data_IF_304304660741
#
_entry.id   IF_304304660741
#
_cell.length_a   1.000
_cell.length_b   1.000
_cell.length_c   1.000
_cell.angle_alpha   90.00
_cell.angle_beta   90.00
_cell.angle_gamma   90.00
#
_symmetry.space_group_name_H-M   'P 1'
#
loop_
_entity.id
_entity.type
_entity.pdbx_description
1 polymer ?
#
# COMPACT_ATOMS: atom_id res chain seq x y z
N UNK A 1 0.12 10.19 48.79
CA UNK A 1 0.62 10.45 47.12
C UNK A 1 2.10 11.51 47.34
N UNK A 2 3.21 11.08 47.28
CA UNK A 2 4.20 12.55 47.57
C UNK A 2 4.35 12.72 46.13
N UNK A 3 4.41 14.35 46.12
CA UNK A 3 4.19 14.99 44.78
C UNK A 3 6.10 14.47 44.69
N UNK A 4 5.98 14.16 43.28
CA UNK A 4 7.93 14.42 42.69
C UNK A 4 7.70 15.42 42.68
N UNK A 5 8.51 16.08 43.19
CA UNK A 5 9.32 17.55 42.69
C UNK A 5 10.13 16.74 41.49
N UNK A 6 9.58 18.12 40.34
CA UNK A 6 10.26 18.02 39.23
C UNK A 6 12.21 18.59 39.97
N UNK A 7 12.90 17.38 39.20
CA UNK A 7 14.36 17.75 39.31
C UNK A 7 14.98 18.75 38.46
N UNK A 8 14.87 19.89 38.38
CA UNK A 8 15.02 20.76 37.63
C UNK A 8 16.43 21.45 37.61
N UNK A 9 17.00 20.46 38.41
CA UNK A 9 18.60 21.20 38.30
C UNK A 9 19.64 20.24 37.85
N UNK A 10 19.74 20.02 36.52
CA UNK A 10 20.59 19.46 35.86
C UNK A 10 22.02 19.52 36.08
N UNK A 11 22.83 18.92 37.35
CA UNK A 11 23.84 18.67 37.66
C UNK A 11 25.07 18.94 36.54
N UNK A 12 25.81 20.23 36.49
CA UNK A 12 27.23 20.67 35.29
C UNK A 12 27.85 19.25 34.69
N UNK A 13 27.78 18.06 35.50
CA UNK A 13 28.15 16.85 34.99
C UNK A 13 27.46 16.17 33.88
N UNK A 14 25.78 16.08 34.12
CA UNK A 14 24.83 15.57 33.61
C UNK A 14 24.77 16.35 31.88
N UNK A 15 25.23 17.78 31.87
CA UNK A 15 25.22 18.90 31.00
C UNK A 15 26.24 18.41 29.99
N UNK A 16 27.70 18.35 30.76
CA UNK A 16 28.95 17.68 29.74
C UNK A 16 28.81 16.28 29.63
N UNK A 17 28.08 15.43 29.93
CA UNK A 17 27.73 14.21 29.30
C UNK A 17 26.93 13.66 28.32
N UNK A 18 25.82 14.75 28.13
CA UNK A 18 24.60 15.03 27.51
C UNK A 18 25.41 15.82 25.98
N UNK A 19 26.54 16.51 26.34
CA UNK A 19 27.15 17.39 25.10
C UNK A 19 27.80 16.87 24.41
N UNK A 20 28.93 15.80 25.28
CA UNK A 20 29.94 14.64 24.81
C UNK A 20 28.54 13.46 23.89
N UNK A 21 27.87 12.75 24.62
CA UNK A 21 27.20 11.99 23.63
C UNK A 21 26.46 12.30 22.35
N UNK A 22 26.02 14.20 22.30
CA UNK A 22 25.44 14.62 21.37
C UNK A 22 26.79 14.55 19.92
N UNK A 23 28.24 15.02 20.22
CA UNK A 23 29.28 15.03 19.47
C UNK A 23 29.18 13.47 18.96
N UNK A 24 29.20 12.96 19.73
CA UNK A 24 29.43 10.85 19.31
C UNK A 24 28.40 10.51 18.78
N UNK A 25 27.05 11.50 18.30
CA UNK A 25 25.81 10.89 17.44
C UNK A 25 24.87 10.13 18.25
N UNK A 26 24.94 10.16 20.03
CA UNK A 26 24.07 9.69 20.70
C UNK A 26 22.75 10.34 20.95
N UNK A 27 22.29 9.49 21.29
CA UNK A 27 20.90 10.27 21.80
C UNK A 27 20.53 9.87 22.89
N UNK A 28 20.45 10.83 24.10
CA UNK A 28 19.82 10.69 25.85
C UNK A 28 18.40 10.60 25.70
N UNK A 29 17.83 9.65 25.88
CA UNK A 29 16.20 9.54 26.77
C UNK A 29 16.40 9.47 28.50
N UNK A 30 15.81 10.74 29.31
CA UNK A 30 15.66 10.69 30.34
C UNK A 30 14.09 10.32 30.78
N UNK A 31 14.34 9.05 31.08
CA UNK A 31 13.29 7.71 31.40
C UNK A 31 11.99 8.26 32.35
N UNK A 32 12.66 9.02 33.14
CA UNK A 32 11.43 9.83 33.99
C UNK A 32 10.71 10.46 33.61
N UNK A 33 11.37 10.93 33.04
CA UNK A 33 10.35 12.92 32.38
C UNK A 33 10.07 12.66 31.21
N UNK A 34 10.45 11.28 29.90
CA UNK A 34 10.69 11.34 28.88
C UNK A 34 10.87 12.33 27.73
N UNK A 35 11.87 13.19 28.35
CA UNK A 35 12.72 13.99 27.93
C UNK A 35 13.96 13.54 27.06
N UNK A 36 14.28 14.06 25.64
CA UNK A 36 15.37 13.78 24.94
C UNK A 36 16.49 14.99 25.52
N UNK A 37 17.14 14.82 26.46
CA UNK A 37 18.04 15.73 26.81
C UNK A 37 18.61 16.88 25.27
N UNK A 38 19.01 15.42 24.42
CA UNK A 38 20.32 15.49 23.26
C UNK A 38 19.48 16.56 22.46
N UNK A 39 18.27 16.14 22.12
CA UNK A 39 17.33 16.80 21.30
C UNK A 39 16.86 18.30 21.76
N UNK A 40 16.69 18.44 23.02
CA UNK A 40 16.26 19.75 23.69
C UNK A 40 14.97 19.97 24.24
N UNK A 41 14.10 18.54 23.60
CA UNK A 41 12.46 18.44 23.34
C UNK A 41 11.50 17.47 24.42
N UNK A 42 10.51 17.67 24.56
CA UNK A 42 9.93 17.07 25.40
C UNK A 42 9.66 15.77 24.37
N UNK A 43 8.95 14.28 24.55
CA UNK A 43 9.02 13.29 24.02
C UNK A 43 7.44 12.95 23.64
N UNK A 44 6.25 14.53 25.14
CA UNK A 44 5.36 14.73 24.08
C UNK A 44 5.42 15.64 22.50
N UNK A 45 6.05 15.87 22.12
CA UNK A 45 5.97 16.45 21.02
C UNK A 45 6.50 15.37 20.00
N UNK A 46 5.93 15.58 19.06
CA UNK A 46 6.31 15.08 17.67
C UNK A 46 7.27 14.99 17.04
N UNK A 47 8.61 13.64 17.57
CA UNK A 47 9.88 14.00 17.11
C UNK A 47 10.02 13.56 15.93
N UNK A 48 9.33 13.07 14.89
CA UNK A 48 8.95 12.36 13.65
C UNK A 48 9.00 13.80 13.04
N UNK A 49 9.56 14.64 11.74
CA UNK A 49 9.01 14.84 10.28
C UNK A 49 8.62 14.50 9.13
N UNK A 50 7.50 14.06 8.83
CA UNK A 50 7.01 13.46 7.23
C UNK A 50 8.18 13.86 6.58
N UNK A 51 8.26 12.85 5.46
CA UNK A 51 9.32 13.18 4.71
C UNK A 51 10.56 13.35 4.91
N UNK A 52 10.87 13.64 5.49
CA UNK A 52 12.48 14.32 6.66
C UNK A 52 13.37 13.51 7.28
N UNK A 53 12.23 12.82 8.43
CA UNK A 53 12.80 11.91 9.43
C UNK A 53 11.89 11.38 10.29
N UNK A 54 12.23 10.11 10.78
CA UNK A 54 11.92 9.36 11.74
C UNK A 54 12.59 9.03 12.95
N UNK A 55 11.90 9.12 14.14
CA UNK A 55 12.79 8.80 15.40
C UNK A 55 12.26 7.86 15.51
N UNK A 56 12.48 6.49 16.25
CA UNK A 56 11.51 6.05 17.26
C UNK A 56 12.66 5.50 18.72
N UNK A 57 12.07 5.61 19.45
CA UNK A 57 12.89 5.92 20.55
C UNK A 57 12.53 4.25 21.41
N UNK A 58 13.88 3.52 21.65
CA UNK A 58 15.30 4.14 21.70
C UNK A 58 16.26 4.08 20.50
N UNK A 59 15.18 3.41 19.49
CA UNK A 59 16.26 2.93 18.32
C UNK A 59 16.75 4.46 17.24
N UNK A 60 16.51 5.87 18.16
CA UNK A 60 17.29 7.00 17.14
C UNK A 60 16.77 7.23 15.89
N UNK A 61 17.39 8.25 15.33
CA UNK A 61 16.51 9.21 14.11
C UNK A 61 17.11 8.63 12.83
N UNK A 62 16.51 8.15 12.01
CA UNK A 62 16.35 7.89 10.60
C UNK A 62 15.76 9.02 9.98
N UNK A 63 17.05 9.21 8.63
CA UNK A 63 16.99 10.74 7.67
C UNK A 63 16.51 9.86 6.62
N UNK A 64 15.52 9.84 5.64
CA UNK A 64 14.59 9.87 4.93
C UNK A 64 15.70 9.89 3.53
N UNK A 65 16.55 9.38 2.92
CA UNK A 65 17.05 9.20 1.55
C UNK A 65 16.25 9.78 0.65
N UNK A 66 15.18 8.22 0.44
CA UNK A 66 14.29 7.77 -0.85
C UNK A 66 13.15 8.50 -0.74
N UNK A 67 13.23 9.82 -1.27
CA UNK A 67 11.66 10.34 -1.40
C UNK A 67 11.31 10.10 -2.65
N UNK A 68 9.65 9.99 -2.64
CA UNK A 68 8.97 9.58 -3.55
C UNK A 68 8.43 11.06 -4.08
N UNK A 69 8.43 11.34 -5.22
CA UNK A 69 7.79 12.33 -6.30
C UNK A 69 6.52 12.51 -6.45
N UNK A 70 6.42 11.12 -7.48
CA UNK A 70 5.11 11.13 -8.18
C UNK A 70 5.08 9.69 -8.03
N UNK A 71 3.67 9.26 -7.95
CA UNK A 71 2.49 7.82 -7.62
C UNK A 71 1.79 7.31 -8.63
N UNK A 72 1.80 6.39 -9.73
CA UNK A 72 0.88 6.13 -10.27
C UNK A 72 -0.21 4.77 -9.68
N UNK A 73 -1.35 5.12 -9.52
CA UNK A 73 -2.39 4.21 -9.57
C UNK A 73 -2.65 3.75 -10.61
N UNK A 74 -2.64 2.30 -11.12
CA UNK A 74 -3.30 1.46 -11.70
C UNK A 74 -3.88 0.60 -11.48
N UNK A 75 -5.75 0.92 -11.63
CA UNK A 75 -7.30 0.23 -11.18
C UNK A 75 -7.30 -0.52 -12.32
N UNK A 76 -7.48 -1.83 -12.04
CA UNK A 76 -7.83 -2.47 -12.82
C UNK A 76 -9.51 -3.33 -12.42
N UNK A 77 -10.01 -2.94 -14.04
CA UNK A 77 -11.67 -2.91 -13.80
C UNK A 77 -12.22 -4.11 -15.07
N UNK A 78 -13.11 -4.64 -14.69
CA UNK A 78 -14.04 -5.84 -15.36
C UNK A 78 -15.16 -6.01 -14.62
N UNK A 79 -16.77 -5.39 -15.14
CA UNK A 79 -17.77 -5.58 -14.29
C UNK A 79 -18.48 -6.49 -15.23
N UNK A 80 -18.36 -7.02 -16.03
CA UNK A 80 -19.04 -8.08 -16.83
C UNK A 80 -18.69 -9.42 -16.89
N UNK A 81 -17.59 -9.76 -16.06
CA UNK A 81 -17.17 -11.04 -15.69
C UNK A 81 -17.12 -11.36 -14.35
N UNK A 82 -17.91 -12.55 -14.27
CA UNK A 82 -17.85 -13.11 -12.71
C UNK A 82 -16.45 -13.30 -11.96
N UNK A 83 -16.32 -12.76 -10.75
CA UNK A 83 -15.49 -13.41 -9.94
C UNK A 83 -14.62 -14.44 -10.18
N UNK A 84 -13.31 -14.82 -10.16
CA UNK A 84 -13.14 -16.15 -11.15
C UNK A 84 -12.95 -17.06 -9.45
N UNK A 85 -12.90 -16.85 -8.42
CA UNK A 85 -13.50 -17.58 -6.95
C UNK A 85 -14.90 -17.74 -6.67
N UNK A 86 -15.53 -18.48 -8.40
CA UNK A 86 -16.48 -18.79 -7.85
C UNK A 86 -17.93 -19.46 -6.93
N UNK A 87 -16.74 -20.52 -6.14
CA UNK A 87 -17.54 -21.28 -5.30
C UNK A 87 -18.02 -20.52 -3.87
N UNK A 88 -18.00 -19.18 -3.85
CA UNK A 88 -17.68 -18.96 -2.71
C UNK A 88 -18.50 -17.57 -2.46
N UNK A 89 -19.50 -17.21 -1.64
CA UNK A 89 -20.07 -16.24 -1.70
C UNK A 89 -20.12 -15.24 -1.72
N UNK A 90 -19.50 -14.08 -2.78
CA UNK A 90 -19.27 -12.32 -1.82
C UNK A 90 -20.09 -11.77 -0.55
N UNK A 91 -18.91 -11.19 -0.19
CA UNK A 91 -19.06 -10.73 1.13
C UNK A 91 -20.03 -10.15 1.28
N UNK A 92 -20.51 -8.81 0.59
CA UNK A 92 -21.99 -8.26 0.16
C UNK A 92 -22.57 -8.85 -0.76
N UNK A 93 -24.25 -8.74 -0.57
CA UNK A 93 -25.28 -9.08 -1.41
C UNK A 93 -25.71 -8.12 -2.44
N UNK A 94 -24.47 -7.88 -3.55
CA UNK A 94 -24.70 -6.79 -4.28
C UNK A 94 -24.37 -7.13 -5.99
N UNK A 95 -24.43 -6.40 -7.10
CA UNK A 95 -23.97 -7.20 -8.65
C UNK A 95 -22.07 -6.52 -8.15
N UNK A 96 -21.28 -6.89 -9.03
CA UNK A 96 -19.91 -6.75 -8.94
C UNK A 96 -19.29 -5.65 -9.45
N UNK A 97 -20.57 -4.76 -10.25
CA UNK A 97 -19.91 -3.38 -10.55
C UNK A 97 -20.24 -2.22 -9.30
N UNK A 98 -20.89 -2.45 -7.81
CA UNK A 98 -20.96 -1.70 -6.82
C UNK A 98 -19.73 -2.05 -6.06
N UNK A 99 -18.81 -3.16 -6.39
CA UNK A 99 -17.38 -3.13 -5.81
C UNK A 99 -16.74 -2.54 -6.12
N UNK A 100 -16.60 -2.48 -7.97
CA UNK A 100 -15.76 -1.40 -8.81
C UNK A 100 -15.79 0.13 -8.50
N UNK A 101 -17.27 0.46 -7.73
CA UNK A 101 -17.20 1.65 -7.91
C UNK A 101 -17.46 1.98 -6.37
N UNK A 102 -17.09 1.52 -5.02
CA UNK A 102 -16.94 1.26 -4.09
C UNK A 102 -14.92 1.44 -4.01
N UNK A 103 -14.61 0.77 -4.98
CA UNK A 103 -13.24 0.97 -4.97
C UNK A 103 -12.29 1.76 -4.76
N UNK A 104 -13.53 2.62 -6.55
CA UNK A 104 -12.50 3.46 -7.31
C UNK A 104 -12.91 4.97 -5.99
N UNK A 105 -14.48 4.98 -5.63
CA UNK A 105 -14.34 6.03 -4.51
C UNK A 105 -13.46 6.07 -3.36
N UNK A 106 -13.49 4.35 -2.87
CA UNK A 106 -12.46 5.02 -1.06
C UNK A 106 -11.21 5.04 -1.94
N UNK A 107 -10.77 4.81 -3.22
CA UNK A 107 -9.46 4.92 -3.80
C UNK A 107 -9.03 6.91 -4.26
N UNK A 108 -9.63 6.95 -4.87
CA UNK A 108 -9.54 8.83 -5.31
C UNK A 108 -10.02 9.57 -3.86
N UNK A 109 -11.28 8.74 -2.37
CA UNK A 109 -10.90 9.76 -1.03
C UNK A 109 -9.58 9.67 -0.77
N UNK A 110 -8.71 8.20 -0.80
CA UNK A 110 -7.66 7.96 -0.16
C UNK A 110 -6.43 8.81 -0.44
N UNK A 111 -6.41 8.88 -2.04
CA UNK A 111 -5.52 9.99 -2.59
C UNK A 111 -5.87 11.23 -2.54
N UNK A 112 -7.00 12.07 -2.42
CA UNK A 112 -7.27 13.17 -2.43
C UNK A 112 -6.53 13.55 -1.11
N UNK A 113 -6.94 13.12 0.32
CA UNK A 113 -5.73 12.90 1.69
C UNK A 113 -4.74 12.77 1.65
N UNK A 114 -4.14 12.09 0.79
CA UNK A 114 -2.82 11.97 0.32
C UNK A 114 -2.35 13.21 -0.27
N UNK A 115 -2.79 13.45 -1.48
CA UNK A 115 -2.13 14.81 -2.07
C UNK A 115 -2.07 16.07 -1.20
N UNK A 116 -3.30 15.98 -0.08
CA UNK A 116 -3.65 17.32 1.06
C UNK A 116 -2.27 17.12 1.77
N UNK A 117 -1.82 16.07 2.03
CA UNK A 117 -0.89 15.42 2.89
C UNK A 117 0.36 16.30 2.58
N UNK A 118 0.32 15.68 1.49
CA UNK A 118 1.59 15.52 0.80
C UNK A 118 2.41 16.21 -0.30
N UNK A 119 1.67 17.67 -0.14
CA UNK A 119 1.37 18.56 -1.12
C UNK A 119 2.79 18.50 -2.38
N UNK A 120 4.18 18.04 -2.02
CA UNK A 120 4.98 17.98 -3.38
C UNK A 120 4.73 16.57 -4.13
N UNK A 121 3.93 15.41 -3.74
CA UNK A 121 4.02 14.44 -4.32
C UNK A 121 2.48 14.17 -5.73
N UNK A 122 3.09 14.39 -6.95
CA UNK A 122 2.26 13.98 -8.30
C UNK A 122 1.61 12.48 -8.12
N UNK A 123 0.42 12.96 -7.92
CA UNK A 123 -0.33 11.49 -8.07
C UNK A 123 -1.54 11.58 -9.52
N UNK A 124 -1.42 10.32 -10.13
CA UNK A 124 -2.08 9.59 -11.02
C UNK A 124 -2.97 8.92 -10.92
N UNK A 125 -4.16 8.67 -11.52
CA UNK A 125 -5.19 7.58 -10.78
C UNK A 125 -5.17 6.91 -12.88
N UNK A 126 -5.14 5.84 -13.23
CA UNK A 126 -5.13 4.85 -14.36
C UNK A 126 -6.03 4.02 -14.11
N UNK A 127 -7.28 4.23 -14.66
CA UNK A 127 -8.20 2.77 -14.65
C UNK A 127 -8.04 2.32 -16.17
N UNK A 128 -7.66 0.82 -16.38
CA UNK A 128 -7.04 -0.28 -17.02
C UNK A 128 -8.71 -1.06 -17.09
N UNK A 129 -9.54 -1.28 -18.28
CA UNK A 129 -10.77 -1.67 -18.50
C UNK A 129 -10.73 -2.88 -19.36
N UNK A 130 -11.47 -4.04 -19.09
CA UNK A 130 -11.55 -5.51 -19.94
C UNK A 130 -13.39 -5.34 -19.75
N UNK A 131 -13.76 -5.58 -21.04
CA UNK A 131 -15.29 -6.62 -20.60
C UNK A 131 -16.32 -5.53 -19.72
N UNK A 132 -15.92 -4.22 -19.43
CA UNK A 132 -17.23 -3.82 -18.85
C UNK A 132 -18.32 -3.34 -19.40
N UNK A 133 -19.57 -3.30 -18.75
CA UNK A 133 -20.90 -2.49 -19.24
C UNK A 133 -20.64 -1.46 -19.66
N UNK A 134 -21.28 -0.95 -20.54
CA UNK A 134 -20.67 0.53 -21.20
C UNK A 134 -21.49 1.46 -20.16
N UNK A 135 -22.80 1.25 -19.95
CA UNK A 135 -23.22 2.36 -18.54
C UNK A 135 -22.38 2.00 -17.45
N UNK A 136 -21.39 1.13 -16.84
CA UNK A 136 -20.72 1.08 -15.87
C UNK A 136 -19.52 1.79 -16.33
N UNK A 137 -18.97 1.97 -17.80
CA UNK A 137 -17.99 2.53 -18.20
C UNK A 137 -17.83 3.79 -18.02
N UNK A 138 -19.22 4.71 -18.37
CA UNK A 138 -19.75 5.87 -18.16
C UNK A 138 -19.44 6.12 -16.50
N UNK A 139 -20.37 5.46 -15.96
CA UNK A 139 -20.11 5.83 -14.40
C UNK A 139 -19.01 5.66 -14.10
N UNK A 140 -17.51 5.10 -14.33
CA UNK A 140 -15.95 4.98 -14.12
C UNK A 140 -15.88 6.53 -14.42
N UNK A 141 -15.78 6.84 -16.15
CA UNK A 141 -15.66 7.70 -16.51
C UNK A 141 -15.99 9.05 -15.71
N UNK A 142 -16.95 9.45 -15.07
CA UNK A 142 -17.69 10.36 -14.61
C UNK A 142 -17.18 10.49 -12.94
N UNK A 143 -16.80 9.20 -12.40
CA UNK A 143 -16.02 9.34 -11.27
C UNK A 143 -14.93 9.96 -11.75
N UNK A 144 -14.38 9.59 -12.41
CA UNK A 144 -12.74 10.05 -12.80
C UNK A 144 -12.61 11.57 -12.74
N UNK A 145 -13.89 12.16 -13.63
CA UNK A 145 -14.01 13.64 -14.13
C UNK A 145 -14.34 14.43 -13.34
N UNK A 146 -15.03 13.71 -12.14
CA UNK A 146 -15.67 14.35 -10.64
C UNK A 146 -13.97 14.27 -9.76
N UNK A 147 -13.20 13.73 -10.05
CA UNK A 147 -12.13 13.05 -8.87
C UNK A 147 -11.45 14.43 -8.30
N UNK A 148 -11.16 15.60 -9.51
CA UNK A 148 -10.12 16.38 -9.07
C UNK A 148 -8.40 16.10 -9.33
N UNK A 149 -8.66 14.91 -9.31
CA UNK A 149 -7.19 13.83 -9.78
C UNK A 149 -6.76 13.49 -11.06
N UNK A 150 -5.41 13.97 -11.29
CA UNK A 150 -5.07 13.64 -12.79
C UNK A 150 -5.61 12.47 -13.30
N UNK A 151 -6.74 11.87 -14.07
CA UNK A 151 -7.53 10.73 -14.33
C UNK A 151 -6.87 10.21 -15.49
N UNK A 152 -6.75 8.80 -15.99
CA UNK A 152 -6.79 8.19 -17.11
C UNK A 152 -7.59 7.27 -17.35
N UNK A 153 -8.80 6.94 -18.66
CA UNK A 153 -9.84 5.82 -18.76
C UNK A 153 -8.93 4.49 -20.05
N UNK A 154 -8.48 3.56 -19.78
CA UNK A 154 -7.71 3.16 -20.84
C UNK A 154 -8.91 1.62 -21.00
N UNK A 155 -9.92 1.31 -22.29
CA UNK A 155 -10.23 0.11 -22.36
C UNK A 155 -9.41 -0.20 -23.14
N UNK A 156 -9.26 -1.78 -22.90
CA UNK A 156 -7.92 -2.94 -23.52
C UNK A 156 -8.63 -3.64 -24.77
N UNK A 157 -7.95 -3.33 -25.67
CA UNK A 157 -8.75 -4.36 -26.57
C UNK A 157 -7.75 -5.84 -26.69
N UNK A 158 -8.74 -6.54 -26.22
CA UNK A 158 -8.71 -8.47 -25.87
C UNK A 158 -7.60 -8.83 -27.20
N UNK A 159 -8.21 -8.60 -28.22
CA UNK A 159 -7.79 -9.05 -29.43
C UNK A 159 -6.22 -9.10 -29.94
N UNK A 160 -5.60 -7.96 -29.32
CA UNK A 160 -4.39 -7.49 -28.83
C UNK A 160 -3.33 -8.18 -28.15
N UNK A 161 -3.93 -9.36 -27.48
CA UNK A 161 -3.08 -10.14 -26.30
C UNK A 161 -3.37 -11.64 -26.69
N UNK A 162 -4.11 -11.81 -28.01
CA UNK A 162 -4.67 -13.16 -28.61
C UNK A 162 -2.99 -14.26 -28.65
N UNK A 163 -2.29 -13.40 -29.66
CA UNK A 163 -0.60 -14.04 -29.83
C UNK A 163 -0.03 -14.08 -29.04
N UNK A 164 -0.30 -13.36 -27.78
CA UNK A 164 0.96 -13.31 -26.38
C UNK A 164 0.10 -13.92 -25.18
N UNK A 165 -0.98 -13.89 -25.21
CA UNK A 165 -1.25 -14.91 -23.81
C UNK A 165 -1.58 -16.30 -24.04
N UNK A 166 -1.69 -17.62 -24.10
CA UNK A 166 -1.12 -18.86 -24.01
C UNK A 166 -2.71 -19.05 -24.45
N UNK A 167 -3.66 -19.75 -25.27
CA UNK A 167 -4.99 -19.92 -25.28
C UNK A 167 -5.15 -21.55 -24.18
N UNK A 168 -6.86 -21.38 -24.22
CA UNK A 168 -7.41 -22.35 -23.53
C UNK A 168 -7.64 -22.09 -22.25
N UNK A 169 -7.71 -20.60 -22.13
CA UNK A 169 -7.92 -20.32 -20.82
C UNK A 169 -9.87 -19.82 -20.89
N UNK A 170 -10.55 -20.27 -19.87
CA UNK A 170 -11.66 -19.25 -19.64
C UNK A 170 -11.56 -17.33 -20.23
N UNK A 171 -12.88 -16.92 -20.40
CA UNK A 171 -12.75 -15.76 -20.97
C UNK A 171 -12.31 -14.67 -20.02
N UNK A 172 -12.81 -14.69 -18.88
CA UNK A 172 -12.39 -14.45 -17.43
C UNK A 172 -10.75 -14.28 -17.28
N UNK A 173 -10.52 -15.55 -17.05
CA UNK A 173 -9.40 -15.86 -16.66
C UNK A 173 -8.54 -14.87 -18.15
N UNK A 174 -8.34 -15.24 -19.37
CA UNK A 174 -8.32 -14.45 -20.43
C UNK A 174 -7.98 -12.85 -20.13
N UNK A 175 -9.38 -12.38 -19.85
CA UNK A 175 -9.35 -10.81 -19.85
C UNK A 175 -8.60 -10.50 -18.43
N UNK A 176 -8.68 -11.03 -17.36
CA UNK A 176 -7.56 -10.59 -16.32
C UNK A 176 -6.46 -10.81 -16.15
N UNK A 177 -5.43 -11.25 -17.14
CA UNK A 177 -4.10 -11.82 -17.44
C UNK A 177 -4.21 -10.21 -18.67
N UNK A 178 -4.75 -10.05 -19.73
CA UNK A 178 -4.38 -9.28 -20.28
C UNK A 178 -4.81 -7.98 -19.85
N UNK A 179 -5.52 -7.60 -18.63
CA UNK A 179 -5.67 -6.63 -18.34
C UNK A 179 -4.42 -6.22 -17.44
N UNK A 180 -3.91 -7.27 -16.62
CA UNK A 180 -2.58 -7.29 -15.55
C UNK A 180 -1.27 -7.09 -16.46
N UNK A 181 -1.51 -8.12 -17.98
CA UNK A 181 -0.42 -7.59 -18.51
C UNK A 181 -0.53 -6.21 -19.43
N UNK A 182 -1.26 -5.28 -19.58
CA UNK A 182 -1.37 -4.00 -19.78
C UNK A 182 -0.96 -2.90 -19.13
N UNK A 183 -1.27 -3.49 -17.53
CA UNK A 183 -0.93 -2.73 -16.68
C UNK A 183 0.68 -2.61 -16.39
N UNK A 184 1.22 -3.73 -16.53
CA UNK A 184 2.46 -3.98 -16.43
C UNK A 184 3.42 -3.30 -17.59
N UNK A 185 2.72 -3.21 -18.78
CA UNK A 185 3.34 -2.25 -19.61
C UNK A 185 3.39 -0.90 -19.94
N UNK A 186 1.96 -0.62 -18.79
CA UNK A 186 1.36 1.03 -18.82
C UNK A 186 2.73 1.32 -17.66
N UNK A 187 2.97 0.53 -16.58
CA UNK A 187 3.91 0.96 -14.97
C UNK A 187 5.07 0.98 -15.79
N UNK A 188 5.70 0.08 -16.96
CA UNK A 188 7.48 0.66 -17.72
C UNK A 188 7.34 1.35 -18.04
N UNK A 189 6.20 1.92 -19.38
CA UNK A 189 6.55 2.70 -19.56
C UNK A 189 6.05 4.62 -19.29
N UNK A 190 5.29 4.51 -18.27
CA UNK A 190 5.21 5.50 -17.25
C UNK A 190 6.25 6.63 -16.57
N UNK A 191 6.30 7.57 -16.53
CA UNK A 191 7.10 8.08 -15.36
C UNK A 191 6.62 8.36 -14.14
N UNK A 192 7.28 7.41 -13.51
CA UNK A 192 6.64 7.41 -11.95
C UNK A 192 7.96 6.91 -10.79
N UNK A 193 7.64 7.15 -9.34
CA UNK A 193 8.74 6.73 -8.76
C UNK A 193 8.12 5.41 -8.32
N UNK A 194 6.61 5.53 -8.14
CA UNK A 194 5.96 4.44 -6.96
C UNK A 194 4.69 4.33 -7.91
N UNK A 195 4.06 2.77 -8.54
CA UNK A 195 3.41 2.58 -8.78
C UNK A 195 3.17 1.29 -7.68
N UNK A 196 1.11 2.20 -8.10
CA UNK A 196 0.18 1.03 -7.05
C UNK A 196 -0.75 0.64 -7.86
N UNK A 197 -0.63 -1.20 -7.75
CA UNK A 197 -1.58 -1.73 -8.69
C UNK A 197 -2.94 -2.07 -7.95
N UNK A 198 -3.87 -2.20 -8.55
CA UNK A 198 -5.42 -1.85 -7.39
C UNK A 198 -6.09 -3.00 -7.85
N UNK A 199 -6.78 -4.22 -7.49
CA UNK A 199 -8.11 -5.05 -7.95
C UNK A 199 -9.51 -3.59 -7.78
N UNK A 200 -10.27 -4.28 -8.18
CA UNK A 200 -11.27 -3.53 -8.66
C UNK A 200 -12.32 -3.76 -7.50
N UNK A 201 -12.25 -4.40 -6.23
CA UNK A 201 -12.34 -5.42 -5.35
C UNK A 201 -12.04 -4.97 -3.72
N UNK A 202 -11.21 -4.10 -3.83
CA UNK A 202 -10.60 -3.57 -2.52
C UNK A 202 -11.18 -2.30 -1.80
N UNK A 203 -11.81 -2.45 -1.23
CA UNK A 203 -11.99 -0.62 -0.31
C UNK A 203 -10.66 -0.35 1.20
N UNK A 204 -10.65 0.91 0.31
CA UNK A 204 -9.16 1.77 1.31
C UNK A 204 -9.85 2.44 2.17
N UNK A 205 -9.33 2.35 3.31
CA UNK A 205 -8.86 3.61 4.51
C UNK A 205 -8.51 4.68 4.00
N UNK A 206 -9.35 6.09 4.57
CA UNK A 206 -9.13 7.08 4.22
C UNK A 206 -7.65 7.23 4.08
N UNK A 207 -6.65 7.19 4.94
CA UNK A 207 -5.13 7.49 5.33
C UNK A 207 -4.53 6.38 4.21
N UNK A 208 -5.24 5.47 3.77
CA UNK A 208 -4.42 4.21 3.07
C UNK A 208 -2.63 4.58 1.96
N UNK A 209 -3.10 5.28 1.12
CA UNK A 209 -2.25 6.12 0.26
C UNK A 209 -0.56 7.05 1.36
N UNK A 210 -1.75 7.74 2.18
CA UNK A 210 -0.62 8.41 2.95
C UNK A 210 0.72 7.45 3.49
N UNK A 211 0.01 6.68 4.38
CA UNK A 211 0.60 5.35 5.55
C UNK A 211 1.78 5.11 4.44
N UNK A 212 0.95 4.25 3.12
CA UNK A 212 1.74 3.35 2.25
C UNK A 212 3.24 4.22 1.99
N UNK A 213 2.92 5.49 0.93
CA UNK A 213 4.11 6.35 0.79
C UNK A 213 4.97 6.56 2.09
N UNK A 214 4.38 6.69 3.53
CA UNK A 214 5.54 7.41 4.37
C UNK A 214 6.47 6.35 4.77
N UNK A 215 5.53 4.83 4.64
CA UNK A 215 6.47 3.74 5.18
C UNK A 215 7.27 3.15 4.05
N UNK A 216 6.96 3.79 3.08
CA UNK A 216 7.87 3.04 1.59
C UNK A 216 8.80 3.98 1.92
N UNK A 217 9.02 5.01 1.94
CA UNK A 217 10.10 6.03 2.10
C UNK A 217 11.08 6.07 2.98
N UNK A 218 10.71 5.38 4.46
CA UNK A 218 11.49 4.91 5.91
C UNK A 218 11.79 3.41 5.14
N UNK A 219 11.02 2.74 4.95
CA UNK A 219 11.68 1.20 4.91
C UNK A 219 12.57 0.99 3.15
N UNK A 220 12.26 1.68 2.76
CA UNK A 220 13.55 1.67 1.53
C UNK A 220 14.99 2.38 1.96
N UNK A 221 14.98 3.00 2.59
CA UNK A 221 16.32 3.78 3.55
C UNK A 221 16.88 3.18 4.63
N UNK A 222 15.83 2.36 5.62
CA UNK A 222 16.34 1.01 6.12
C UNK A 222 16.95 0.28 5.50
N UNK A 223 16.30 -0.62 4.68
CA UNK A 223 16.58 -1.83 3.61
C UNK A 223 17.54 -1.15 3.08
N UNK A 224 17.90 0.14 2.48
CA UNK A 224 18.37 0.76 1.26
C UNK A 224 18.35 -0.23 0.09
N UNK A 225 17.21 -0.89 0.12
CA UNK A 225 16.63 -1.18 -1.36
C UNK A 225 15.16 -0.86 -1.49
N UNK A 226 14.54 -1.85 -2.90
CA UNK A 226 13.53 -1.02 -3.04
C UNK A 226 12.86 -2.49 -2.80
N UNK A 227 11.25 -2.24 -2.42
CA UNK A 227 10.32 -3.34 -1.86
C UNK A 227 9.54 -3.13 -2.30
N UNK A 228 8.31 -4.09 -1.57
CA UNK A 228 6.65 -4.00 -2.06
C UNK A 228 6.18 -4.50 -0.65
N UNK A 229 4.93 -3.14 -1.05
CA UNK A 229 4.24 -2.80 -0.44
C UNK A 229 3.14 -3.48 -0.07
N UNK A 230 2.33 -3.97 0.52
CA UNK A 230 0.68 -4.88 0.69
C UNK A 230 -0.68 -3.85 1.05
N UNK A 231 -1.64 -3.18 1.06
CA UNK A 231 -2.61 -2.59 1.43
C UNK A 231 -3.05 -3.39 2.43
N UNK A 232 -2.94 -4.62 2.53
CA UNK A 232 -3.80 -5.67 3.00
C UNK A 232 -3.36 -6.57 3.92
N UNK A 233 -3.86 -6.92 4.99
CA UNK A 233 -3.02 -7.84 6.04
C UNK A 233 -4.27 -9.55 5.64
N UNK A 234 -3.41 -9.80 5.18
CA UNK A 234 -4.37 -11.17 4.72
C UNK A 234 -4.91 -12.00 5.60
N UNK A 235 -5.77 -12.73 6.04
CA UNK A 235 -6.10 -13.45 7.18
C UNK A 235 -5.37 -15.04 6.90
N UNK A 236 -5.24 -15.51 5.49
CA UNK A 236 -4.89 -16.61 5.22
C UNK A 236 -3.35 -16.78 5.50
N UNK A 237 -2.69 -15.96 5.97
CA UNK A 237 -0.94 -15.85 6.18
C UNK A 237 -0.75 -16.15 7.88
N UNK A 238 -2.01 -16.00 8.72
CA UNK A 238 -2.20 -16.40 10.13
C UNK A 238 -1.83 -17.96 10.28
N UNK A 239 -2.02 -18.92 9.50
CA UNK A 239 -2.26 -20.34 9.31
C UNK A 239 -0.80 -20.83 8.72
N UNK A 240 0.04 -20.01 8.59
CA UNK A 240 1.33 -20.61 8.23
C UNK A 240 2.31 -20.23 9.29
N UNK A 241 3.52 -21.11 9.52
CA UNK A 241 4.10 -20.72 10.33
C UNK A 241 5.15 -20.39 9.58
N UNK A 242 5.47 -19.07 9.54
CA UNK A 242 6.65 -18.08 8.85
C UNK A 242 7.14 -17.34 10.13
N UNK A 243 8.07 -17.17 9.43
CA UNK A 243 9.25 -16.34 10.14
C UNK A 243 9.25 -14.90 10.15
N UNK A 244 8.46 -14.24 11.03
CA UNK A 244 8.74 -12.72 10.37
C UNK A 244 8.94 -11.51 11.14
N UNK A 245 9.38 -10.66 10.85
CA UNK A 245 9.57 -9.36 11.93
C UNK A 245 9.02 -7.94 11.28
N UNK A 246 8.84 -7.72 12.47
CA UNK A 246 7.74 -6.27 12.70
C UNK A 246 8.00 -4.97 12.42
N UNK A 247 8.22 -4.34 11.21
CA UNK A 247 8.91 -2.85 11.73
C UNK A 247 7.96 -2.08 11.89
N UNK A 248 8.08 -0.78 12.40
CA UNK A 248 7.08 0.49 12.72
C UNK A 248 7.25 1.53 11.44
N UNK A 249 6.35 1.93 11.14
CA UNK A 249 5.42 2.44 9.90
C UNK A 249 5.33 3.33 10.53
N UNK A 250 4.73 4.56 10.01
CA UNK A 250 4.51 5.92 10.44
C UNK A 250 3.32 5.39 11.37
N UNK A 251 1.72 4.73 11.53
CA UNK A 251 0.93 4.77 11.96
C UNK A 251 0.52 3.67 12.38
N UNK A 252 1.32 2.59 11.78
CA UNK A 252 1.05 1.33 11.62
C UNK A 252 1.90 -0.10 11.81
N UNK A 253 2.28 -0.61 12.03
CA UNK A 253 2.72 -1.76 12.04
C UNK A 253 3.02 -2.71 10.60
N UNK A 254 4.27 -3.26 10.29
CA UNK A 254 4.44 -3.46 9.24
C UNK A 254 4.71 -5.20 9.75
N UNK A 255 4.61 -5.87 9.05
CA UNK A 255 5.46 -7.41 8.85
C UNK A 255 5.92 -7.80 7.95
N UNK A 256 6.79 -8.37 6.94
CA UNK A 256 7.21 -8.88 6.33
C UNK A 256 6.39 -10.27 6.17
N UNK A 257 6.17 -10.23 4.77
CA UNK A 257 5.54 -11.62 4.12
C UNK A 257 6.32 -12.15 3.16
N UNK A 258 5.46 -13.39 2.89
CA UNK A 258 6.18 -13.59 1.78
C UNK A 258 5.11 -14.63 0.33
N UNK A 259 4.06 -13.74 0.64
CA UNK A 259 2.91 -14.40 -0.50
C UNK A 259 2.03 -12.89 -0.27
N UNK A 260 1.52 -13.04 -1.43
CA UNK A 260 0.17 -11.73 -1.24
C UNK A 260 -1.13 -12.05 -2.73
N UNK A 261 -1.66 -11.38 -3.14
CA UNK A 261 -2.45 -11.12 -3.73
C UNK A 261 -1.49 -9.90 -4.71
N UNK A 262 -3.18 -9.45 -6.27
CA UNK A 262 -1.99 -8.80 -7.14
C UNK A 262 -2.43 -7.06 -6.68
N UNK A 263 -3.03 -7.03 -5.31
CA UNK A 263 -2.77 -5.66 -5.51
C UNK A 263 -1.61 -5.27 -4.10
N UNK A 264 -0.59 -4.38 -4.81
CA UNK A 264 0.67 -4.12 -4.06
C UNK A 264 1.31 -2.94 -5.06
N UNK A 265 2.01 -2.09 -3.58
CA UNK A 265 2.55 -1.17 -4.34
C UNK A 265 4.20 -0.95 -3.87
N UNK A 266 5.06 -0.55 -5.38
CA UNK A 266 6.25 -0.36 -5.28
C UNK A 266 6.80 0.47 -5.88
N UNK A 267 8.46 0.70 -5.93
CA UNK A 267 8.89 1.23 -7.11
C UNK A 267 9.03 0.95 -8.60
N UNK A 268 8.75 1.57 -9.55
CA UNK A 268 9.08 1.32 -10.98
C UNK A 268 10.32 0.77 -11.53
N UNK A 269 11.72 1.03 -10.35
CA UNK A 269 12.41 0.38 -11.00
C UNK A 269 12.36 -1.19 -10.16
N UNK A 270 11.73 -1.17 -9.30
CA UNK A 270 11.72 -2.67 -9.22
C UNK A 270 10.87 -3.52 -10.20
N UNK A 271 9.74 -2.65 -10.98
CA UNK A 271 8.99 -3.67 -11.88
C UNK A 271 10.13 -3.56 -12.90
N UNK A 272 10.44 -2.84 -13.78
CA UNK A 272 11.73 -2.98 -14.62
C UNK A 272 13.04 -3.95 -14.49
N UNK A 273 13.11 -4.08 -13.17
CA UNK A 273 13.95 -5.15 -13.11
C UNK A 273 13.43 -6.36 -13.16
N UNK A 274 12.46 -6.75 -13.10
CA UNK A 274 11.47 -7.74 -12.75
C UNK A 274 10.66 -8.20 -13.92
N UNK A 275 10.56 -7.61 -14.69
CA UNK A 275 9.69 -7.02 -15.46
C UNK A 275 9.17 -8.66 -16.47
N UNK A 276 10.68 -8.76 -16.80
CA UNK A 276 10.23 -10.76 -17.35
C UNK A 276 9.92 -11.86 -16.61
N UNK A 277 10.09 -11.35 -15.14
CA UNK A 277 9.42 -12.37 -13.93
C UNK A 277 7.17 -12.43 -14.08
N UNK A 278 7.25 -10.65 -13.78
CA UNK A 278 5.88 -10.68 -13.69
C UNK A 278 5.22 -10.86 -15.07
N UNK A 279 5.72 -10.41 -16.11
CA UNK A 279 5.29 -10.85 -17.82
C UNK A 279 4.82 -12.32 -17.37
N UNK A 280 5.04 -13.33 -17.24
CA UNK A 280 4.68 -14.34 -16.84
C UNK A 280 3.18 -14.47 -16.61
N UNK A 281 3.12 -13.88 -15.30
CA UNK A 281 1.42 -14.04 -14.88
C UNK A 281 0.50 -13.19 -15.67
N UNK A 282 1.06 -12.10 -17.07
CA UNK A 282 0.46 -11.90 -18.01
C UNK A 282 0.00 -13.07 -19.38
N UNK A 283 0.67 -13.96 -18.96
CA UNK A 283 1.09 -14.71 -20.55
C UNK A 283 0.34 -16.26 -20.44
N UNK A 284 1.10 -16.58 -19.21
CA UNK A 284 0.81 -18.30 -18.49
C UNK A 284 -0.13 -18.17 -17.14
N UNK A 285 -1.20 -19.02 -17.04
CA UNK A 285 -1.74 -19.25 -15.77
C UNK A 285 -1.12 -20.07 -15.22
N UNK A 286 -0.14 -19.79 -13.90
CA UNK A 286 -0.03 -20.83 -13.02
C UNK A 286 -0.34 -20.47 -11.44
N UNK A 287 -1.07 -22.07 -10.79
CA UNK A 287 -1.30 -21.94 -9.71
C UNK A 287 -0.02 -22.17 -7.97
N UNK A 288 -0.08 -21.24 -8.01
CA UNK A 288 -1.02 -19.93 -7.46
C UNK A 288 -0.50 -18.82 -8.63
N UNK A 289 -0.93 -17.64 -9.06
CA UNK A 289 -1.03 -17.36 -10.46
C UNK A 289 0.00 -16.08 -10.04
N UNK A 290 0.07 -15.81 -8.56
CA UNK A 290 0.98 -14.83 -8.39
C UNK A 290 2.65 -15.34 -7.84
N UNK A 291 2.77 -16.17 -8.32
CA UNK A 291 4.05 -16.94 -8.10
C UNK A 291 5.00 -16.75 -8.00
N UNK A 292 5.00 -15.78 -9.76
CA UNK A 292 6.29 -14.76 -10.28
C UNK A 292 6.52 -13.28 -9.47
N UNK A 293 5.19 -13.52 -9.08
CA UNK A 293 5.40 -12.37 -7.78
C UNK A 293 6.01 -12.17 -6.37
N UNK A 294 5.70 -13.46 -6.16
CA UNK A 294 6.53 -14.27 -4.61
C UNK A 294 7.67 -14.71 -4.71
N UNK A 295 7.96 -14.89 -6.19
CA UNK A 295 9.55 -15.22 -6.16
C UNK A 295 10.36 -13.71 -6.18
N UNK A 296 10.01 -12.43 -6.37
CA UNK A 296 10.64 -11.61 -6.16
C UNK A 296 10.95 -10.75 -4.98
N UNK A 297 9.59 -11.33 -3.68
CA UNK A 297 9.75 -11.28 -2.29
C UNK A 297 11.09 -11.95 -1.25
N UNK A 298 11.71 -13.00 -2.35
CA UNK A 298 12.80 -13.73 -1.75
C UNK A 298 14.08 -12.47 -1.47
N UNK A 299 13.97 -12.03 -2.37
CA UNK A 299 15.28 -10.83 -3.14
C UNK A 299 14.63 -9.32 -2.32
N UNK A 300 13.47 -9.48 -2.27
CA UNK A 300 12.88 -7.53 -2.35
C UNK A 300 12.05 -7.86 -0.98
N UNK A 301 12.10 -6.93 0.43
CA UNK A 301 11.15 -7.16 1.17
C UNK A 301 9.75 -7.18 0.87
N UNK A 302 9.01 -7.50 1.46
CA UNK A 302 7.26 -7.26 0.84
C UNK A 302 6.96 -7.71 2.24
N UNK A 303 5.93 -6.34 2.76
CA UNK A 303 5.33 -5.73 3.81
C UNK A 303 4.37 -5.35 3.75
N UNK A 304 3.47 -5.79 4.99
CA UNK A 304 1.90 -6.04 4.89
C UNK A 304 2.03 -5.28 6.09
N UNK A 305 0.86 -4.10 6.20
CA UNK A 305 0.23 -3.21 7.16
C UNK A 305 -0.29 -4.13 8.47
N UNK A 306 -0.25 -3.71 9.83
CA UNK A 306 -1.38 -4.53 10.73
C UNK A 306 -1.86 -2.99 11.17
N UNK A 307 -3.00 -2.89 11.75
CA UNK A 307 -3.83 -3.52 10.78
C UNK A 307 -3.67 -3.28 9.26
N UNK A 308 -4.85 -3.96 8.67
CA UNK A 308 -5.41 -3.38 7.13
C UNK A 308 -5.12 -2.05 7.05
N UNK A 309 -4.99 -1.71 5.98
CA UNK A 309 -5.21 -0.33 5.01
C UNK A 309 -6.36 -0.27 4.03
N UNK A 310 -6.38 -1.41 3.07
CA UNK A 310 -7.32 -1.90 2.40
C UNK A 310 -7.73 -3.00 2.59
N UNK A 311 -8.71 -3.67 2.36
CA UNK A 311 -9.63 -4.74 2.61
C UNK A 311 -10.51 -5.14 1.31
N UNK A 312 -9.85 -6.76 0.52
CA UNK A 312 -10.27 -7.10 -0.26
C UNK A 312 -11.75 -7.75 -0.06
N UNK A 313 -12.17 -7.34 -0.80
CA UNK A 313 -14.37 -7.57 -0.14
C UNK A 313 -14.82 -8.84 -0.85
N UNK A 314 -13.57 -10.03 -1.89
CA UNK A 314 -14.15 -10.67 -2.71
C UNK A 314 -14.79 -11.95 -1.97
N UNK A 315 -14.89 -12.16 -0.81
CA UNK A 315 -15.06 -13.36 -0.28
C UNK A 315 -14.99 -13.04 1.29
N UNK A 316 -15.35 -14.15 1.99
CA UNK A 316 -15.62 -13.83 3.85
C UNK A 316 -14.02 -14.39 4.21
N UNK A 317 -13.35 -15.24 3.53
CA UNK A 317 -12.00 -15.65 3.95
C UNK A 317 -10.94 -14.50 3.91
N UNK A 318 -11.28 -13.39 2.37
CA UNK A 318 -10.19 -12.13 2.44
C UNK A 318 -10.35 -11.49 3.86
N UNK A 319 -11.56 -11.50 4.41
CA UNK A 319 -11.48 -10.36 5.09
C UNK A 319 -12.36 -11.44 7.10
N UNK A 320 -11.79 -12.33 6.85
CA UNK A 320 -12.19 -13.45 7.97
C UNK A 320 -10.68 -12.64 9.43
N UNK A 321 -10.64 -12.77 10.14
CA UNK A 321 -9.91 -12.49 11.32
C UNK A 321 -9.49 -10.88 11.18
N UNK A 322 -10.45 -9.76 11.10
CA UNK A 322 -10.21 -8.48 11.02
C UNK A 322 -10.37 -8.22 12.63
N UNK A 323 -8.99 -6.93 12.90
CA UNK A 323 -8.98 -6.72 14.20
C UNK A 323 -10.58 -6.35 14.60
N UNK A 324 -11.16 -5.97 15.77
CA UNK A 324 -12.62 -5.57 15.97
C UNK A 324 -12.73 -4.21 16.48
N UNK A 325 -11.84 -2.97 15.70
CA UNK A 325 -11.90 -1.72 15.25
C UNK A 325 -12.06 -1.78 14.38
N UNK A 326 -12.15 -2.93 13.56
CA UNK A 326 -12.54 -2.13 12.24
C UNK A 326 -13.87 -2.82 11.52
N UNK A 327 -14.83 -1.43 11.17
CA UNK A 327 -15.99 -1.68 10.73
C UNK A 327 -16.31 -1.59 9.48
N UNK A 328 -15.91 -2.85 8.57
CA UNK A 328 -15.71 -3.03 7.34
C UNK A 328 -17.08 -2.63 6.60
N UNK A 329 -18.13 -2.95 7.39
CA UNK A 329 -19.86 -2.40 6.80
C UNK A 329 -20.10 -0.83 6.54
N UNK A 330 -19.94 -0.61 7.59
CA UNK A 330 -19.58 1.23 7.63
C UNK A 330 -18.74 1.86 6.25
N UNK A 331 -17.28 1.30 6.64
CA UNK A 331 -16.58 1.71 5.37
C UNK A 331 -16.72 1.36 3.86
N UNK A 332 -17.91 -0.10 3.98
CA UNK A 332 -18.21 -0.36 2.42
C UNK A 332 -19.37 0.67 2.47
N UNK A 333 -20.28 1.35 3.32
CA UNK A 333 -21.62 2.23 3.47
C UNK A 333 -21.12 3.63 3.17
N UNK A 334 -19.49 4.00 3.32
CA UNK A 334 -19.76 5.31 3.79
C UNK A 334 -18.80 5.30 1.85
N UNK A 335 -18.78 4.61 1.20
CA UNK A 335 -18.22 4.57 -0.03
C UNK A 335 -19.42 4.21 -1.29
N UNK A 336 -20.90 4.15 -0.80
CA UNK A 336 -22.09 4.46 -1.33
C UNK A 336 -22.39 5.69 -1.97
N UNK A 337 -23.21 5.57 -3.17
CA UNK A 337 -23.67 6.99 -4.12
C UNK A 337 -24.00 7.68 -3.33
#
# INVERSE_FOLDING_TARGET
MKKIESANNTNFLKKLFVKLCRIFGFEIIDQANFKSPTLGKSLSETLSIQGKKSITIPLGQINIKRKIKSVKIILRTCTSELIMDQNKRRLFDCEKNEYTFRTLKSLIRSTKIAQETLGNIKFDIIVTDTNSAQDDISNIKNLLDHSGINCKFISIDLKTFENKIKSGYSKAKFSNMANFYNSLLIAKNEDADIIYFVEDDYIHASNTITEMIFSYEKFSTIFNNDLVLLPSDYPYLYTKDDNTKIYLGEKHHWRLVFESLVTFMTSKNLIEKNFNNLEKMGIEWVDPWEKPLHEIYRKNPCLSPLPSLAFHCANINSVFGLSPNIDLKKLWDDNKN
#
